data_IF_254303795646
#
_entry.id   IF_254303795646
#
_cell.length_a   1.000
_cell.length_b   1.000
_cell.length_c   1.000
_cell.angle_alpha   90.00
_cell.angle_beta   90.00
_cell.angle_gamma   90.00
#
_symmetry.space_group_name_H-M   'P 1'
#
loop_
_entity.id
_entity.type
_entity.pdbx_description
1 polymer ?
#
# COMPACT_ATOMS: atom_id res chain seq x y z
N UNK A 1 -22.97 -26.95 12.52
CA UNK A 1 -24.60 -25.89 12.30
C UNK A 1 -24.85 -25.15 13.35
N UNK A 2 -25.23 -26.39 14.87
CA UNK A 2 -25.76 -26.17 16.63
C UNK A 2 -25.01 -24.76 16.90
N UNK A 3 -23.81 -25.19 16.81
CA UNK A 3 -22.75 -23.86 17.74
C UNK A 3 -22.34 -22.96 16.84
N UNK A 4 -22.57 -22.78 15.69
CA UNK A 4 -22.51 -21.68 14.61
C UNK A 4 -23.90 -20.91 14.77
N UNK A 5 -24.81 -21.72 14.98
CA UNK A 5 -26.08 -20.73 15.42
C UNK A 5 -26.59 -20.01 16.76
N UNK A 6 -25.81 -20.96 17.53
CA UNK A 6 -25.76 -20.47 18.98
C UNK A 6 -24.66 -19.13 19.11
N UNK A 7 -23.90 -18.96 18.62
CA UNK A 7 -22.92 -17.55 18.20
C UNK A 7 -23.52 -17.06 17.62
N UNK A 8 -24.59 -17.30 16.51
CA UNK A 8 -25.21 -16.21 16.02
C UNK A 8 -26.32 -15.85 16.91
N UNK A 9 -27.16 -16.70 17.55
CA UNK A 9 -28.03 -16.19 18.54
C UNK A 9 -27.28 -14.93 19.52
N UNK A 10 -26.45 -15.31 19.84
CA UNK A 10 -25.36 -14.59 20.97
C UNK A 10 -25.20 -13.35 20.44
N UNK A 11 -24.56 -13.18 18.98
CA UNK A 11 -24.03 -12.07 18.72
C UNK A 11 -25.60 -11.02 17.98
N UNK A 12 -26.50 -11.27 17.96
CA UNK A 12 -27.67 -10.76 17.63
C UNK A 12 -27.88 -10.21 18.96
N UNK A 13 -28.10 -11.16 20.27
CA UNK A 13 -28.04 -10.66 21.67
C UNK A 13 -27.46 -9.05 22.18
N UNK A 14 -26.15 -9.19 21.65
CA UNK A 14 -24.85 -8.47 22.46
C UNK A 14 -25.14 -7.18 20.57
N UNK A 15 -25.96 -7.48 19.81
CA UNK A 15 -25.99 -6.93 18.82
C UNK A 15 -24.07 -6.47 18.34
N UNK A 16 -23.24 -7.73 18.55
CA UNK A 16 -22.00 -7.58 18.53
C UNK A 16 -21.38 -8.35 17.30
N UNK A 17 -21.10 -7.46 16.03
CA UNK A 17 -20.60 -8.03 14.78
C UNK A 17 -19.59 -8.39 14.71
N UNK A 18 -18.68 -8.36 14.93
CA UNK A 18 -17.29 -9.49 14.98
C UNK A 18 -17.85 -10.76 15.38
N UNK A 19 -18.63 -11.25 15.86
CA UNK A 19 -19.13 -12.93 16.73
C UNK A 19 -19.80 -12.94 15.43
N UNK A 20 -20.89 -12.38 14.91
CA UNK A 20 -21.35 -12.76 13.81
C UNK A 20 -20.74 -12.56 12.56
N UNK A 21 -19.30 -12.13 12.28
CA UNK A 21 -18.76 -11.84 11.50
C UNK A 21 -17.90 -13.55 11.40
N UNK A 22 -17.43 -14.03 12.71
CA UNK A 22 -16.61 -15.26 12.46
C UNK A 22 -17.84 -16.66 12.31
N UNK A 23 -19.12 -16.05 12.45
CA UNK A 23 -19.76 -17.68 11.72
C UNK A 23 -20.09 -17.93 10.45
N UNK A 24 -19.53 -16.71 9.86
CA UNK A 24 -19.48 -16.96 8.03
C UNK A 24 -18.14 -16.86 8.15
N UNK A 25 -16.74 -17.36 9.30
CA UNK A 25 -15.25 -17.40 8.70
C UNK A 25 -14.73 -18.48 7.93
N UNK A 26 -14.33 -18.52 6.52
CA UNK A 26 -13.79 -19.27 5.68
C UNK A 26 -12.78 -20.15 6.01
N UNK A 27 -12.34 -19.55 7.13
CA UNK A 27 -11.07 -20.71 7.97
C UNK A 27 -11.64 -21.00 9.62
N UNK A 28 -11.32 -22.23 9.34
CA UNK A 28 -11.95 -23.23 10.55
C UNK A 28 -10.69 -22.33 12.03
N UNK A 29 -11.52 -22.22 13.29
CA UNK A 29 -10.65 -21.96 14.29
C UNK A 29 -9.55 -22.73 14.88
N UNK A 30 -8.19 -22.42 15.63
CA UNK A 30 -7.25 -23.73 15.44
C UNK A 30 -7.75 -24.41 16.80
N UNK A 31 -8.88 -24.12 17.39
CA UNK A 31 -9.31 -25.21 18.46
C UNK A 31 -10.54 -25.98 17.46
N UNK A 32 -11.30 -25.67 16.42
CA UNK A 32 -11.70 -26.77 15.53
C UNK A 32 -11.86 -26.62 14.09
N UNK A 33 -10.70 -27.20 14.10
CA UNK A 33 -10.13 -27.55 12.28
C UNK A 33 -10.90 -28.36 11.26
N UNK A 34 -12.34 -28.72 11.98
CA UNK A 34 -12.87 -29.77 11.52
C UNK A 34 -14.15 -28.61 11.17
N UNK A 35 -14.50 -27.58 11.74
CA UNK A 35 -15.55 -26.78 11.72
C UNK A 35 -16.54 -26.76 10.30
N UNK A 36 -15.61 -26.55 9.36
CA UNK A 36 -16.15 -26.46 7.80
C UNK A 36 -16.95 -27.43 7.53
N UNK A 37 -16.49 -28.56 7.70
CA UNK A 37 -16.46 -30.20 7.48
C UNK A 37 -17.83 -30.33 8.23
N UNK A 38 -18.01 -29.92 9.72
CA UNK A 38 -19.54 -30.37 10.61
C UNK A 38 -20.31 -29.36 9.80
N UNK A 39 -19.88 -28.14 9.73
CA UNK A 39 -21.31 -27.57 8.99
C UNK A 39 -21.78 -28.21 7.86
N UNK A 40 -21.23 -28.64 6.64
CA UNK A 40 -21.46 -29.29 5.40
C UNK A 40 -22.51 -30.93 6.20
N UNK A 41 -21.79 -31.46 6.85
CA UNK A 41 -21.97 -32.91 7.14
C UNK A 41 -23.69 -32.61 8.07
N UNK A 42 -24.13 -31.33 8.80
CA UNK A 42 -25.15 -31.06 9.10
C UNK A 42 -26.69 -30.62 8.80
N UNK A 43 -26.78 -30.67 7.36
CA UNK A 43 -27.65 -30.42 6.08
C UNK A 43 -27.18 -31.03 5.07
N UNK A 44 -27.93 -30.83 4.31
CA UNK A 44 -27.94 -31.31 2.57
C UNK A 44 -28.72 -30.13 1.36
N UNK A 45 -28.30 -30.16 0.40
CA UNK A 45 -28.54 -29.55 -0.98
C UNK A 45 -30.26 -29.26 -0.54
N UNK A 46 -30.94 -30.15 -0.01
CA UNK A 46 -32.02 -30.07 -0.52
C UNK A 46 -32.94 -29.92 0.93
N UNK A 47 -32.70 -29.53 1.77
CA UNK A 47 -32.88 -29.05 2.81
C UNK A 47 -32.74 -28.12 4.07
N UNK A 48 -31.22 -27.74 3.02
CA UNK A 48 -30.67 -26.38 3.84
C UNK A 48 -31.22 -25.34 4.00
N UNK A 49 -32.07 -24.87 3.35
CA UNK A 49 -32.35 -23.57 3.74
C UNK A 49 -34.14 -23.82 4.86
N UNK A 50 -34.35 -25.00 4.49
CA UNK A 50 -35.27 -25.41 5.83
C UNK A 50 -35.03 -25.64 7.30
N UNK A 51 -34.20 -26.36 6.77
CA UNK A 51 -32.62 -26.72 7.85
C UNK A 51 -32.28 -25.13 8.99
N UNK A 52 -31.91 -24.16 8.04
CA UNK A 52 -31.49 -23.04 8.23
C UNK A 52 -32.27 -22.30 9.17
N UNK A 53 -34.02 -22.04 8.57
CA UNK A 53 -34.41 -21.34 9.31
C UNK A 53 -35.17 -21.85 10.44
N UNK A 54 -35.16 -23.45 10.79
CA UNK A 54 -35.45 -23.79 11.85
C UNK A 54 -34.28 -23.32 12.83
N UNK A 55 -33.16 -23.84 12.51
CA UNK A 55 -32.01 -23.86 13.63
C UNK A 55 -32.01 -22.05 13.69
N UNK A 56 -32.32 -20.91 12.95
CA UNK A 56 -32.14 -19.48 13.37
C UNK A 56 -33.43 -18.99 14.32
N UNK A 57 -34.72 -19.73 14.27
CA UNK A 57 -35.84 -19.66 14.84
C UNK A 57 -35.47 -19.85 16.10
N UNK A 58 -34.84 -21.58 16.09
CA UNK A 58 -35.06 -22.13 17.74
C UNK A 58 -33.95 -21.25 18.47
N UNK A 59 -32.96 -21.11 18.27
CA UNK A 59 -31.91 -20.52 18.76
C UNK A 59 -31.83 -19.22 19.17
N UNK A 60 -32.86 -18.39 18.24
CA UNK A 60 -33.03 -16.93 18.51
C UNK A 60 -34.17 -16.65 19.26
N UNK A 61 -35.22 -17.44 19.40
CA UNK A 61 -36.83 -17.79 19.96
C UNK A 61 -36.34 -17.00 21.69
N UNK A 62 -35.30 -17.70 22.37
CA UNK A 62 -35.50 -17.37 23.85
C UNK A 62 -34.46 -15.98 24.14
N UNK A 63 -33.68 -15.38 23.68
CA UNK A 63 -32.84 -14.53 23.32
C UNK A 63 -32.89 -12.96 22.51
N UNK A 64 -33.27 -13.29 21.36
CA UNK A 64 -34.27 -12.16 20.45
C UNK A 64 -35.32 -12.16 19.75
N UNK A 65 -35.95 -11.12 19.06
CA UNK A 65 -36.53 -11.11 18.40
C UNK A 65 -36.51 -10.29 17.14
N UNK A 66 -36.44 -11.30 16.06
CA UNK A 66 -35.64 -10.80 14.82
C UNK A 66 -36.81 -10.65 13.67
N UNK A 67 -36.90 -9.78 13.28
CA UNK A 67 -38.20 -9.56 12.08
C UNK A 67 -37.65 -10.57 10.90
N UNK A 68 -38.99 -11.29 10.44
CA UNK A 68 -39.34 -12.14 9.32
C UNK A 68 -38.94 -11.88 8.65
N UNK A 69 -38.66 -10.83 7.59
CA UNK A 69 -37.70 -10.48 6.65
C UNK A 69 -36.40 -10.46 6.76
N UNK A 70 -35.63 -9.92 7.61
CA UNK A 70 -34.50 -10.20 8.18
C UNK A 70 -33.97 -11.51 8.55
N UNK A 71 -34.83 -12.45 8.95
CA UNK A 71 -34.69 -14.02 8.96
C UNK A 71 -34.22 -14.70 7.87
N UNK A 72 -35.47 -14.56 6.40
CA UNK A 72 -35.13 -14.30 5.60
C UNK A 72 -33.70 -14.34 5.05
N UNK A 73 -32.96 -13.08 4.73
CA UNK A 73 -32.18 -12.32 4.20
C UNK A 73 -31.17 -13.05 5.26
N UNK A 74 -30.85 -13.69 6.46
CA UNK A 74 -30.10 -14.76 6.94
C UNK A 74 -29.96 -16.01 6.30
N UNK A 75 -30.93 -16.92 5.94
CA UNK A 75 -31.48 -17.53 5.45
C UNK A 75 -30.44 -17.72 4.03
N UNK A 76 -30.69 -17.24 3.22
CA UNK A 76 -30.17 -16.68 1.87
C UNK A 76 -28.66 -16.44 1.71
N UNK A 77 -27.60 -15.93 2.90
CA UNK A 77 -26.84 -15.79 3.18
C UNK A 77 -25.99 -17.10 3.61
N UNK A 78 -26.62 -17.10 5.02
CA UNK A 78 -26.14 -18.80 5.25
C UNK A 78 -25.93 -20.11 4.32
N UNK A 79 -27.51 -19.83 3.44
CA UNK A 79 -27.38 -21.12 2.04
C UNK A 79 -26.56 -20.65 1.51
N UNK A 80 -25.94 -19.60 1.00
CA UNK A 80 -24.87 -19.17 -0.04
C UNK A 80 -23.51 -19.75 0.36
N UNK A 81 -23.54 -19.38 1.91
CA UNK A 81 -22.14 -19.52 2.87
C UNK A 81 -22.13 -21.23 3.04
N UNK A 82 -22.72 -22.01 3.05
CA UNK A 82 -23.00 -23.37 3.13
C UNK A 82 -22.44 -24.06 1.46
N UNK A 83 -22.91 -23.47 0.48
CA UNK A 83 -21.98 -23.87 -0.48
C UNK A 83 -20.79 -23.84 -0.69
N UNK A 84 -20.36 -22.10 -0.41
CA UNK A 84 -19.45 -21.88 -0.91
C UNK A 84 -18.23 -22.52 0.03
N UNK A 85 -18.34 -22.76 1.56
CA UNK A 85 -17.97 -24.10 2.55
C UNK A 85 -17.68 -25.44 1.87
N UNK A 86 -18.38 -25.74 0.89
CA UNK A 86 -18.41 -27.12 0.11
C UNK A 86 -17.60 -26.86 -0.76
N UNK A 87 -17.28 -26.03 -1.92
CA UNK A 87 -16.45 -25.24 -2.55
C UNK A 87 -14.90 -25.50 -2.08
N UNK A 88 -14.85 -24.46 -1.03
CA UNK A 88 -13.67 -24.37 -0.25
C UNK A 88 -12.91 -25.62 0.73
N UNK A 89 -13.81 -26.86 0.82
CA UNK A 89 -13.54 -27.66 1.36
C UNK A 89 -12.87 -29.14 0.15
N UNK A 90 -13.49 -29.15 -0.99
CA UNK A 90 -13.50 -29.47 -1.93
C UNK A 90 -12.31 -29.11 -2.94
N UNK A 91 -11.74 -27.59 -2.88
CA UNK A 91 -10.97 -27.28 -3.22
C UNK A 91 -9.37 -27.49 -2.60
N UNK A 92 -9.60 -27.17 -1.36
CA UNK A 92 -8.46 -27.47 -0.38
C UNK A 92 -8.12 -29.44 -0.22
N UNK A 93 -8.83 -29.83 -0.49
CA UNK A 93 -8.94 -31.60 -1.10
C UNK A 93 -8.43 -31.62 -2.59
N UNK A 94 -8.28 -30.78 -3.54
CA UNK A 94 -7.75 -30.80 -4.82
C UNK A 94 -8.88 -31.09 -5.45
N UNK A 95 -10.76 -30.97 -5.35
CA UNK A 95 -11.66 -31.66 -6.02
C UNK A 95 -12.37 -30.31 -6.42
N UNK A 96 -11.61 -29.28 -6.40
CA UNK A 96 -12.63 -28.49 -7.09
C UNK A 96 -11.39 -27.46 -7.29
N UNK A 97 -11.78 -26.68 -8.01
CA UNK A 97 -10.58 -25.58 -8.70
C UNK A 97 -11.23 -23.82 -7.73
N UNK A 98 -9.78 -22.93 -7.56
CA UNK A 98 -10.46 -22.28 -6.82
C UNK A 98 -11.07 -20.96 -7.54
N UNK A 99 -11.34 -21.05 -8.75
CA UNK A 99 -12.70 -20.55 -9.56
C UNK A 99 -14.10 -20.73 -9.15
N UNK A 100 -14.05 -21.82 -9.02
CA UNK A 100 -15.49 -22.65 -8.29
C UNK A 100 -15.31 -22.17 -6.56
N UNK A 101 -14.63 -21.86 -6.48
CA UNK A 101 -14.55 -20.95 -4.92
C UNK A 101 -15.06 -20.03 -4.52
N UNK A 102 -13.80 -19.05 -5.80
CA UNK A 102 -14.61 -17.44 -5.84
C UNK A 102 -15.79 -17.63 -6.50
N UNK A 103 -16.32 -17.70 -7.19
CA UNK A 103 -17.93 -17.43 -7.93
C UNK A 103 -18.42 -18.37 -6.71
N UNK A 104 -18.77 -18.96 -5.31
CA UNK A 104 -19.34 -19.03 -4.62
C UNK A 104 -19.23 -18.31 -3.47
N UNK A 105 -17.98 -18.01 -3.56
CA UNK A 105 -17.89 -16.32 -2.50
C UNK A 105 -18.20 -15.34 -2.79
N UNK A 106 -18.60 -15.45 -4.01
CA UNK A 106 -19.05 -14.02 -4.69
C UNK A 106 -20.81 -14.19 -5.01
N UNK A 107 -20.98 -15.58 -4.60
CA UNK A 107 -22.76 -15.28 -4.82
C UNK A 107 -22.67 -15.13 -3.07
N UNK A 108 -22.05 -15.50 -2.24
CA UNK A 108 -22.31 -15.47 -1.05
C UNK A 108 -22.43 -13.65 -0.71
N UNK A 109 -21.39 -12.99 -1.13
CA UNK A 109 -21.03 -11.55 -0.88
C UNK A 109 -22.59 -11.05 -1.79
N UNK A 110 -22.97 -11.61 -3.04
CA UNK A 110 -24.03 -10.73 -3.26
C UNK A 110 -25.08 -11.33 -2.73
N UNK A 111 -25.62 -12.07 -1.86
CA UNK A 111 -26.34 -12.37 -0.98
C UNK A 111 -26.56 -11.45 0.34
N UNK A 112 -25.43 -11.27 0.65
CA UNK A 112 -25.09 -10.38 1.86
C UNK A 112 -25.19 -8.80 1.48
N UNK A 113 -24.97 -8.51 0.67
CA UNK A 113 -25.16 -6.97 -0.03
C UNK A 113 -26.95 -7.00 0.16
N UNK A 114 -27.80 -8.10 -0.93
CA UNK A 114 -29.03 -8.27 -0.94
C UNK A 114 -29.49 -8.04 0.36
N UNK A 115 -29.14 -8.54 1.45
CA UNK A 115 -29.62 -8.36 3.00
C UNK A 115 -29.83 -6.87 3.38
N UNK A 116 -28.80 -6.48 3.25
CA UNK A 116 -28.48 -4.86 3.12
C UNK A 116 -29.53 -3.79 2.72
N UNK A 117 -29.75 -4.09 1.21
CA UNK A 117 -30.75 -3.48 0.70
C UNK A 117 -32.37 -3.80 0.68
N UNK A 118 -32.59 -4.95 0.92
CA UNK A 118 -33.90 -5.74 0.81
C UNK A 118 -34.02 -6.14 2.24
N UNK A 119 -33.40 -7.29 3.13
CA UNK A 119 -33.60 -7.45 4.10
C UNK A 119 -33.11 -6.86 5.59
N UNK A 120 -33.61 -5.48 5.58
CA UNK A 120 -32.82 -4.53 6.64
C UNK A 120 -32.04 -5.03 7.57
N UNK A 121 -30.15 -5.35 6.94
CA UNK A 121 -29.57 -5.48 7.87
C UNK A 121 -29.06 -4.53 8.32
N UNK A 122 -28.74 -3.99 9.87
CA UNK A 122 -28.45 -3.30 10.85
C UNK A 122 -26.87 -2.66 10.70
N UNK A 123 -26.39 -1.74 11.11
CA UNK A 123 -25.26 -1.20 10.68
C UNK A 123 -24.43 -2.44 11.32
N UNK A 124 -24.95 -2.64 12.82
CA UNK A 124 -23.69 -3.35 13.90
C UNK A 124 -23.07 -4.73 13.03
N UNK A 125 -23.30 -4.92 11.77
CA UNK A 125 -23.91 -6.46 11.10
C UNK A 125 -22.64 -6.16 9.91
N UNK A 126 -22.01 -4.76 10.13
CA UNK A 126 -21.03 -3.89 8.94
C UNK A 126 -19.47 -5.20 8.92
N UNK A 127 -19.22 -5.45 9.94
CA UNK A 127 -17.90 -6.86 10.08
C UNK A 127 -17.93 -8.10 9.13
N UNK A 128 -19.29 -8.12 8.98
CA UNK A 128 -19.62 -9.15 8.12
C UNK A 128 -18.97 -9.25 6.79
N UNK A 129 -19.80 -7.85 6.13
CA UNK A 129 -19.02 -7.33 4.90
C UNK A 129 -17.72 -7.34 4.73
N UNK A 130 -17.04 -7.04 5.57
CA UNK A 130 -15.38 -6.99 5.86
C UNK A 130 -15.08 -9.12 5.63
N UNK A 131 -15.26 -9.09 6.73
CA UNK A 131 -15.05 -10.63 6.21
C UNK A 131 -14.96 -11.28 4.97
N UNK A 132 -16.17 -11.08 4.35
CA UNK A 132 -16.77 -12.08 3.11
C UNK A 132 -16.23 -10.81 2.28
N UNK A 133 -15.73 -9.54 2.12
CA UNK A 133 -14.66 -9.02 1.27
C UNK A 133 -13.40 -9.44 1.06
N UNK A 134 -13.23 -9.23 2.49
CA UNK A 134 -11.50 -10.07 2.66
C UNK A 134 -11.38 -11.10 1.88
N UNK A 135 -12.14 -12.19 2.41
CA UNK A 135 -12.13 -13.58 1.47
C UNK A 135 -12.22 -13.24 0.08
N UNK A 136 -12.98 -12.47 -0.26
CA UNK A 136 -13.42 -12.83 -1.83
C UNK A 136 -12.39 -12.51 -2.47
N UNK A 137 -11.26 -11.03 -1.68
CA UNK A 137 -10.09 -10.65 -2.34
C UNK A 137 -9.08 -12.03 -2.53
N UNK A 138 -9.01 -12.37 -1.45
CA UNK A 138 -7.91 -13.82 -1.14
C UNK A 138 -8.24 -15.02 -1.90
N UNK A 139 -9.91 -15.55 -2.23
CA UNK A 139 -10.02 -16.25 -3.24
C UNK A 139 -9.68 -15.61 -4.83
N UNK A 140 -9.72 -14.72 -4.99
CA UNK A 140 -9.85 -14.31 -6.59
C UNK A 140 -8.24 -14.41 -6.48
N UNK A 141 -7.27 -13.63 -5.47
CA UNK A 141 -6.14 -13.79 -5.67
C UNK A 141 -5.50 -15.29 -5.90
N UNK A 142 -6.02 -16.23 -5.28
CA UNK A 142 -5.87 -17.95 -5.79
C UNK A 142 -6.07 -18.30 -6.65
N UNK A 143 -7.53 -17.97 -7.29
CA UNK A 143 -7.83 -18.36 -8.49
C UNK A 143 -7.29 -17.79 -9.80
N UNK A 144 -7.17 -16.82 -9.81
CA UNK A 144 -6.04 -15.73 -10.96
C UNK A 144 -4.83 -17.12 -10.80
N UNK A 145 -3.93 -17.03 -9.54
CA UNK A 145 -2.56 -17.29 -9.62
C UNK A 145 -2.87 -19.35 -9.98
N UNK A 146 -3.80 -20.18 -9.82
CA UNK A 146 -4.12 -21.55 -10.34
C UNK A 146 -4.43 -20.88 -11.76
N UNK A 147 -5.10 -20.05 -12.11
CA UNK A 147 -5.72 -20.46 -13.29
C UNK A 147 -3.98 -19.88 -14.62
N UNK A 148 -3.31 -19.04 -14.08
CA UNK A 148 -1.52 -18.60 -14.55
C UNK A 148 -0.78 -19.36 -14.20
N UNK A 149 -0.72 -20.43 -13.68
CA UNK A 149 0.26 -21.91 -13.55
C UNK A 149 -0.15 -23.02 -14.65
N UNK A 150 -1.76 -22.95 -14.65
CA UNK A 150 -2.47 -24.48 -15.97
C UNK A 150 -1.92 -23.30 -17.37
N UNK A 151 -2.07 -21.94 -17.37
CA UNK A 151 -2.09 -21.43 -18.80
C UNK A 151 -0.55 -21.81 -19.28
N UNK A 152 0.23 -21.82 -18.23
CA UNK A 152 1.86 -22.09 -18.78
C UNK A 152 1.94 -23.71 -18.61
N UNK A 153 1.53 -24.38 -18.23
CA UNK A 153 1.74 -26.01 -18.53
C UNK A 153 1.02 -26.46 -19.96
N UNK A 154 0.11 -25.73 -20.62
CA UNK A 154 -0.49 -25.86 -21.96
C UNK A 154 0.14 -25.16 -22.74
N UNK A 155 1.18 -25.41 -23.80
CA UNK A 155 2.08 -24.77 -24.45
C UNK A 155 1.06 -24.23 -25.68
N UNK A 156 0.29 -22.96 -25.64
CA UNK A 156 -1.03 -22.37 -26.94
C UNK A 156 0.42 -22.61 -28.50
N UNK A 157 0.74 -23.31 -28.51
CA UNK A 157 0.84 -23.01 -30.35
C UNK A 157 -0.53 -22.96 -30.80
N UNK A 158 -0.39 -22.06 -31.21
CA UNK A 158 -1.84 -21.31 -32.49
C UNK A 158 -2.58 -20.50 -32.05
N UNK A 159 -2.51 -19.62 -31.08
CA UNK A 159 -3.35 -18.61 -31.00
C UNK A 159 -3.17 -17.21 -30.81
N UNK A 160 -1.43 -17.06 -31.00
CA UNK A 160 -0.98 -15.49 -31.14
C UNK A 160 -0.77 -15.30 -32.28
N UNK A 161 -1.64 -14.89 -33.07
CA UNK A 161 -2.18 -13.94 -34.13
C UNK A 161 -3.65 -13.12 -33.98
N UNK A 162 -3.63 -12.11 -34.10
CA UNK A 162 -4.40 -11.49 -34.43
C UNK A 162 -5.47 -10.36 -32.72
N UNK A 163 -4.77 -9.81 -32.19
CA UNK A 163 -5.42 -8.26 -31.48
C UNK A 163 -4.52 -7.73 -30.89
N UNK A 164 -4.07 -6.34 -31.34
CA UNK A 164 -3.43 -5.32 -31.18
C UNK A 164 -3.33 -4.73 -29.91
N UNK A 165 -4.75 -4.97 -29.33
CA UNK A 165 -5.24 -4.56 -27.97
C UNK A 165 -5.66 -5.77 -26.65
N UNK A 166 -4.93 -6.79 -26.98
CA UNK A 166 -4.87 -7.68 -26.40
C UNK A 166 -3.57 -7.52 -24.86
N UNK A 167 -4.41 -7.23 -23.59
CA UNK A 167 -3.28 -6.63 -22.34
C UNK A 167 -3.72 -8.30 -21.85
N UNK A 168 -2.58 -9.07 -21.99
CA UNK A 168 -2.40 -10.33 -20.64
C UNK A 168 -2.66 -10.49 -19.74
N UNK A 169 -2.14 -8.78 -19.36
CA UNK A 169 -2.12 -8.93 -17.64
C UNK A 169 -3.35 -8.83 -17.41
N UNK A 170 -4.46 -8.37 -18.18
CA UNK A 170 -6.07 -8.16 -17.90
C UNK A 170 -6.62 -9.88 -18.11
N UNK A 171 -6.30 -10.08 -18.48
CA UNK A 171 -6.93 -12.05 -18.46
C UNK A 171 -6.18 -12.83 -17.32
N UNK A 172 -4.71 -12.65 -17.34
CA UNK A 172 -4.11 -13.02 -15.72
C UNK A 172 -5.09 -12.81 -14.67
N UNK A 173 -5.35 -11.41 -14.54
CA UNK A 173 -6.10 -10.88 -13.38
C UNK A 173 -7.41 -11.10 -13.35
N UNK A 174 -8.13 -11.50 -14.14
CA UNK A 174 -9.85 -11.39 -14.60
C UNK A 174 -10.70 -11.52 -12.89
N UNK A 175 -10.21 -12.22 -12.40
CA UNK A 175 -11.27 -13.14 -11.13
C UNK A 175 -10.63 -11.37 -9.66
N UNK A 176 -9.53 -11.03 -9.95
CA UNK A 176 -9.20 -9.95 -8.94
C UNK A 176 -10.07 -8.42 -9.38
N UNK A 177 -10.19 -8.47 -10.63
CA UNK A 177 -10.75 -7.51 -11.40
C UNK A 177 -12.37 -7.18 -11.41
N UNK A 178 -12.80 -8.87 -11.40
CA UNK A 178 -13.98 -9.15 -11.34
C UNK A 178 -14.55 -8.42 -9.52
N UNK A 179 -13.93 -8.78 -8.77
CA UNK A 179 -14.20 -8.77 -7.16
C UNK A 179 -13.77 -7.44 -6.93
N UNK A 180 -13.18 -6.86 -7.79
CA UNK A 180 -13.18 -5.10 -7.20
C UNK A 180 -14.73 -4.31 -7.75
N UNK A 181 -15.16 -4.97 -8.74
CA UNK A 181 -16.45 -4.10 -8.96
C UNK A 181 -17.82 -4.60 -7.50
N UNK A 182 -17.16 -6.03 -7.16
CA UNK A 182 -18.06 -6.66 -6.02
C UNK A 182 -17.46 -5.15 -4.73
N UNK A 183 -16.19 -5.09 -4.49
CA UNK A 183 -16.14 -4.22 -3.61
C UNK A 183 -16.65 -2.78 -3.36
N UNK A 184 -16.50 -2.19 -4.96
CA UNK A 184 -17.38 -1.11 -5.09
C UNK A 184 -18.29 -1.21 -4.93
N UNK A 185 -19.66 -2.03 -4.95
CA UNK A 185 -20.78 -2.44 -4.87
C UNK A 185 -20.79 -2.19 -3.17
N UNK A 186 -20.13 -2.62 -1.99
CA UNK A 186 -20.10 -2.44 -0.78
C UNK A 186 -19.89 -1.00 -0.55
N UNK A 187 -18.62 -0.48 -1.34
CA UNK A 187 -18.49 0.75 -1.01
C UNK A 187 -19.98 1.89 -1.20
N UNK A 188 -20.04 1.79 -2.14
CA UNK A 188 -21.20 2.53 -2.37
C UNK A 188 -22.52 2.13 -1.75
N UNK A 189 -22.81 0.72 -0.97
CA UNK A 189 -24.05 0.13 0.12
C UNK A 189 -23.53 1.10 1.10
N UNK A 190 -22.15 1.51 1.39
CA UNK A 190 -21.86 1.87 2.78
C UNK A 190 -21.94 3.78 2.59
N UNK A 191 -21.52 3.91 1.46
CA UNK A 191 -21.81 5.52 1.32
C UNK A 191 -22.64 6.01 1.14
N UNK A 192 -23.69 5.46 0.73
CA UNK A 192 -25.13 6.11 0.13
C UNK A 192 -26.06 5.92 1.73
N UNK A 193 -26.01 5.18 2.23
CA UNK A 193 -26.58 5.00 3.68
C UNK A 193 -27.20 6.53 4.21
N UNK A 194 -28.07 6.65 4.34
CA UNK A 194 -28.80 7.77 4.65
C UNK A 194 -29.41 7.77 6.17
N UNK A 195 -28.93 6.58 6.76
CA UNK A 195 -29.48 6.28 8.25
C UNK A 195 -28.41 7.82 8.92
N UNK A 196 -29.43 7.83 10.33
CA UNK A 196 -28.11 8.90 10.94
C UNK A 196 -26.66 8.31 11.27
N UNK A 197 -25.99 9.54 12.00
CA UNK A 197 -24.17 8.91 11.68
C UNK A 197 -24.47 7.55 13.02
N UNK A 198 -24.92 7.55 13.88
CA UNK A 198 -24.77 7.02 14.89
C UNK A 198 -25.15 5.01 14.78
N UNK A 199 -26.13 5.05 13.68
CA UNK A 199 -26.59 4.03 13.15
C UNK A 199 -25.97 3.54 11.35
N UNK A 200 -25.45 4.77 10.62
CA UNK A 200 -24.56 4.57 9.60
C UNK A 200 -24.19 3.42 9.44
N UNK A 201 -23.84 2.76 8.34
CA UNK A 201 -23.32 1.54 7.18
C UNK A 201 -21.64 2.36 6.99
N UNK A 202 -21.60 3.94 6.66
CA UNK A 202 -20.93 4.88 6.64
C UNK A 202 -19.54 4.28 7.88
N UNK A 203 -20.35 3.87 8.68
CA UNK A 203 -18.89 3.15 9.89
C UNK A 203 -18.14 1.98 9.23
N UNK A 204 -18.42 1.35 8.22
CA UNK A 204 -17.60 0.62 7.45
C UNK A 204 -16.85 1.01 6.47
N UNK A 205 -17.06 2.04 6.29
CA UNK A 205 -16.51 2.66 4.76
C UNK A 205 -14.62 3.09 4.61
N UNK A 206 -14.49 3.15 5.44
CA UNK A 206 -12.27 3.14 5.79
C UNK A 206 -11.99 1.53 5.67
N UNK A 207 -12.30 0.56 5.97
CA UNK A 207 -12.49 -0.91 6.34
C UNK A 207 -12.30 -1.29 4.09
N UNK A 208 -13.66 -1.53 3.72
CA UNK A 208 -13.96 -1.28 2.53
C UNK A 208 -12.54 -0.58 1.48
N UNK A 209 -12.70 0.48 1.85
CA UNK A 209 -11.84 1.72 0.87
C UNK A 209 -10.07 1.01 1.08
N UNK A 210 -10.12 0.35 2.09
CA UNK A 210 -8.29 0.15 2.70
C UNK A 210 -8.13 -1.30 1.75
N UNK A 211 -9.66 -2.74 1.30
CA UNK A 211 -9.72 -3.33 0.34
C UNK A 211 -9.55 -3.00 -0.75
N UNK A 212 -10.21 -1.91 -1.34
CA UNK A 212 -10.23 -1.66 -2.94
C UNK A 212 -8.34 -0.70 -2.91
N UNK A 213 -7.97 -0.07 -1.97
CA UNK A 213 -6.59 0.36 -2.55
C UNK A 213 -6.02 -1.08 -2.61
N UNK A 214 -5.88 -2.04 -1.57
CA UNK A 214 -4.99 -3.26 -1.59
C UNK A 214 -5.70 -3.98 -2.95
N UNK A 215 -6.34 -3.77 -3.57
CA UNK A 215 -7.29 -4.37 -4.92
C UNK A 215 -5.70 -3.49 -5.99
N UNK A 216 -6.62 -2.28 -5.93
CA UNK A 216 -5.79 -1.45 -6.87
C UNK A 216 -4.62 -2.06 -7.11
N UNK A 217 -3.40 -1.57 -5.86
CA UNK A 217 -2.03 -1.51 -6.03
C UNK A 217 -1.54 -3.24 -6.42
N UNK A 218 -2.23 -4.37 -6.33
CA UNK A 218 -2.50 -5.33 -6.58
C UNK A 218 -2.41 -5.79 -8.32
N UNK A 219 -3.53 -4.89 -8.61
CA UNK A 219 -3.96 -4.67 -10.05
C UNK A 219 -3.23 -3.60 -11.00
N UNK A 220 -2.17 -3.23 -10.49
CA UNK A 220 -0.89 -2.34 -10.99
C UNK A 220 -2.27 -1.04 -11.88
N UNK A 221 -3.42 -0.60 -10.81
CA UNK A 221 -3.77 0.18 -11.56
C UNK A 221 -4.28 1.21 -10.17
N UNK A 222 -2.96 1.94 -9.58
CA UNK A 222 -3.25 2.23 -8.40
C UNK A 222 -3.78 3.64 -8.44
N UNK A 223 -3.65 4.35 -9.65
CA UNK A 223 -4.72 5.51 -10.10
C UNK A 223 -6.13 5.44 -9.70
N UNK A 224 -7.05 4.42 -9.88
CA UNK A 224 -8.13 4.20 -9.36
C UNK A 224 -8.40 4.07 -8.00
N UNK A 225 -7.37 4.31 -7.36
CA UNK A 225 -7.56 4.75 -5.82
C UNK A 225 -7.76 6.32 -5.47
N UNK A 226 -7.62 7.33 -6.69
CA UNK A 226 -8.04 8.74 -6.88
C UNK A 226 -9.52 8.72 -6.95
N UNK A 227 -10.14 8.24 -7.75
CA UNK A 227 -11.41 8.16 -8.12
C UNK A 227 -12.72 7.54 -6.24
N UNK A 228 -11.58 7.18 -5.51
CA UNK A 228 -12.43 7.23 -4.30
C UNK A 228 -11.88 8.17 -3.28
N UNK A 229 -10.41 8.49 -3.05
CA UNK A 229 -10.24 9.80 -2.68
C UNK A 229 -10.96 10.61 -2.71
N UNK A 230 -11.42 11.12 -4.07
CA UNK A 230 -12.38 12.51 -4.35
C UNK A 230 -13.26 12.23 -4.16
N UNK A 231 -14.13 10.83 -4.28
CA UNK A 231 -15.32 10.58 -3.85
C UNK A 231 -15.65 10.70 -2.11
N UNK A 232 -14.74 10.24 -1.37
CA UNK A 232 -15.04 10.74 0.01
C UNK A 232 -14.64 12.09 0.65
N UNK A 233 -13.84 12.59 -0.05
CA UNK A 233 -13.08 13.87 -0.14
C UNK A 233 -15.19 14.99 -0.22
N UNK A 234 -15.31 14.71 -1.46
CA UNK A 234 -16.89 15.45 -1.39
C UNK A 234 -17.99 15.08 -0.02
N UNK A 235 -17.67 13.58 0.46
CA UNK A 235 -18.45 13.29 1.17
C UNK A 235 -18.14 14.28 2.19
N UNK A 236 -17.02 14.08 2.61
CA UNK A 236 -16.58 15.09 4.21
C UNK A 236 -16.81 16.48 3.88
N UNK A 237 -16.58 17.08 3.09
CA UNK A 237 -16.76 18.83 2.47
C UNK A 237 -18.29 18.87 2.47
N UNK A 238 -19.53 17.91 3.12
CA UNK A 238 -20.62 17.83 2.95
C UNK A 238 -20.84 17.69 4.89
N UNK A 239 -20.35 16.88 5.48
CA UNK A 239 -20.43 17.34 6.81
C UNK A 239 -21.25 15.61 6.64
N UNK A 240 -21.27 14.60 5.55
CA UNK A 240 -22.34 13.49 5.49
C UNK A 240 -21.31 12.09 5.85
N UNK A 241 -20.16 12.23 6.80
CA UNK A 241 -19.10 11.31 7.09
C UNK A 241 -18.64 11.25 8.53
N UNK A 242 -18.06 9.91 9.51
CA UNK A 242 -17.80 10.66 10.50
C UNK A 242 -16.13 11.06 10.33
N UNK A 243 -15.72 11.73 11.17
CA UNK A 243 -14.13 12.24 11.07
C UNK A 243 -13.32 10.56 11.02
N UNK A 244 -12.30 10.98 10.33
CA UNK A 244 -11.53 9.86 10.42
C UNK A 244 -10.40 9.24 11.70
N UNK A 245 -10.26 10.29 12.62
CA UNK A 245 -10.26 10.08 14.02
C UNK A 245 -11.03 9.11 14.89
N UNK A 246 -12.18 8.90 14.21
CA UNK A 246 -13.08 8.16 15.18
C UNK A 246 -13.00 6.37 14.55
N UNK A 247 -12.91 6.49 13.37
CA UNK A 247 -12.00 5.29 13.25
C UNK A 247 -10.90 4.15 13.86
N UNK A 248 -11.05 2.83 13.94
CA UNK A 248 -9.89 2.01 14.70
C UNK A 248 -8.42 2.84 14.10
N UNK A 249 -7.95 2.84 14.11
CA UNK A 249 -6.13 3.03 14.30
C UNK A 249 -5.24 2.37 12.99
N UNK A 250 -5.88 0.55 12.71
CA UNK A 250 -5.69 -0.43 11.84
C UNK A 250 -6.34 0.23 10.65
N UNK A 251 -7.49 0.39 10.46
CA UNK A 251 -7.78 1.50 9.71
C UNK A 251 -7.33 2.52 9.13
N UNK A 252 -7.19 3.50 10.01
CA UNK A 252 -6.32 4.76 9.80
C UNK A 252 -5.07 4.60 9.02
N UNK A 253 -4.02 3.81 9.45
CA UNK A 253 -2.93 3.58 9.54
C UNK A 253 -2.56 3.23 8.15
N UNK A 254 -3.55 2.27 7.71
CA UNK A 254 -3.74 1.40 6.30
C UNK A 254 -4.27 2.38 5.23
N UNK A 255 -4.97 3.42 5.36
CA UNK A 255 -5.54 4.45 4.76
C UNK A 255 -4.33 5.68 3.93
N UNK A 256 -3.73 5.82 5.37
CA UNK A 256 -3.13 6.83 4.97
C UNK A 256 -1.83 6.13 4.10
N UNK A 257 -0.91 5.21 4.54
CA UNK A 257 0.07 4.08 3.92
C UNK A 257 -0.46 4.82 2.63
N UNK A 258 -1.65 3.82 1.91
CA UNK A 258 -2.02 4.00 0.48
C UNK A 258 -2.02 5.20 -0.36
N UNK A 259 -2.44 6.27 0.54
CA UNK A 259 -2.55 7.94 0.12
C UNK A 259 -1.28 8.19 -0.12
N UNK A 260 0.04 8.15 1.14
CA UNK A 260 1.28 8.54 0.84
C UNK A 260 1.76 7.79 -0.29
N UNK A 261 1.29 6.51 -0.62
CA UNK A 261 2.12 5.99 -1.71
C UNK A 261 1.58 6.09 -2.98
N UNK A 262 0.25 6.47 -2.96
CA UNK A 262 -0.23 6.88 -3.98
C UNK A 262 0.40 8.80 -4.95
N UNK A 263 0.30 9.20 -3.79
CA UNK A 263 1.34 10.76 -4.01
C UNK A 263 2.64 10.64 -4.17
N UNK A 264 3.44 9.43 -3.34
CA UNK A 264 4.52 9.17 -4.48
C UNK A 264 4.87 8.61 -5.57
N UNK A 265 3.92 7.73 -6.03
CA UNK A 265 4.14 7.17 -7.38
C UNK A 265 3.53 8.54 -8.37
N UNK A 266 3.36 9.46 -7.96
CA UNK A 266 2.82 10.56 -9.06
C UNK A 266 3.97 11.69 -8.52
N UNK A 267 4.88 11.08 -8.13
CA UNK A 267 6.33 11.86 -7.33
C UNK A 267 5.93 13.46 -6.69
N UNK A 268 4.75 13.22 -6.04
CA UNK A 268 4.05 14.16 -5.31
C UNK A 268 4.52 14.10 -3.62
N UNK A 269 6.28 14.33 -3.55
CA UNK A 269 6.89 13.97 -2.53
C UNK A 269 6.96 14.26 -1.26
N UNK A 270 6.31 15.47 -1.47
CA UNK A 270 6.07 16.73 -0.23
C UNK A 270 4.54 15.95 0.42
N UNK A 271 3.69 15.36 -0.52
CA UNK A 271 2.31 15.14 0.42
C UNK A 271 2.51 13.58 0.33
N UNK A 272 3.40 12.92 -0.15
CA UNK A 272 3.87 12.01 0.22
C UNK A 272 4.68 11.45 1.67
N UNK A 273 5.69 12.62 2.03
CA UNK A 273 5.49 12.33 3.15
C UNK A 273 4.92 12.58 4.19
N UNK A 274 4.03 13.46 4.36
CA UNK A 274 2.84 13.97 5.18
C UNK A 274 2.25 12.90 5.83
N UNK A 275 1.48 12.50 4.18
CA UNK A 275 0.37 10.86 4.85
C UNK A 275 1.27 9.82 5.03
N UNK A 276 2.36 9.71 4.58
CA UNK A 276 3.94 8.36 5.49
C UNK A 276 4.25 8.70 7.04
N UNK A 277 4.37 10.03 7.24
CA UNK A 277 4.29 9.86 8.47
C UNK A 277 3.51 10.07 9.10
N UNK A 278 1.98 10.36 9.22
CA UNK A 278 0.60 10.22 10.16
C UNK A 278 0.75 9.25 9.71
N UNK A 279 1.01 8.02 8.85
CA UNK A 279 0.43 6.32 9.03
C UNK A 279 1.93 5.94 9.93
N UNK A 280 3.11 6.27 9.81
CA UNK A 280 3.90 6.04 10.70
C UNK A 280 3.70 6.12 12.44
N UNK A 281 3.46 7.25 12.47
CA UNK A 281 3.17 7.71 13.93
C UNK A 281 1.79 7.39 14.70
N UNK A 282 0.76 6.80 14.19
CA UNK A 282 -0.04 6.30 14.00
C UNK A 282 -0.33 4.58 14.37
N UNK A 283 0.97 4.04 13.67
CA UNK A 283 1.38 2.55 13.47
C UNK A 283 2.22 2.17 14.53
N UNK A 284 1.20 1.00 15.12
CA UNK A 284 1.76 -0.16 16.50
C UNK A 284 3.17 -0.41 16.24
N UNK A 285 4.03 0.10 17.28
CA UNK A 285 5.52 -0.23 17.50
C UNK A 285 5.85 -1.79 17.45
N UNK A 286 4.81 -2.86 17.77
CA UNK A 286 5.01 -4.33 17.34
C UNK A 286 4.87 -4.42 16.02
N UNK A 287 3.98 -3.66 15.53
CA UNK A 287 3.49 -4.29 14.33
C UNK A 287 4.47 -3.99 13.07
N UNK A 288 5.85 -4.77 13.39
CA UNK A 288 7.01 -4.85 12.68
C UNK A 288 6.95 -4.65 10.68
N UNK A 289 6.51 -5.14 10.47
CA UNK A 289 5.84 -5.80 9.44
C UNK A 289 5.28 -4.54 8.58
N UNK A 290 4.42 -3.90 9.52
CA UNK A 290 3.59 -2.21 8.57
C UNK A 290 4.83 -1.50 8.52
N UNK A 291 5.27 -1.27 9.91
CA UNK A 291 6.19 0.02 9.78
C UNK A 291 7.48 -0.08 8.85
N UNK A 292 8.01 -1.52 9.08
CA UNK A 292 9.06 -1.28 7.63
C UNK A 292 8.00 -1.11 5.80
N UNK A 293 7.38 -1.46 5.58
CA UNK A 293 5.90 -1.02 4.45
C UNK A 293 6.03 0.47 4.42
N UNK A 294 5.69 1.12 5.43
CA UNK A 294 5.92 2.61 5.19
C UNK A 294 7.34 3.22 5.23
N UNK A 295 8.28 3.11 5.91
CA UNK A 295 9.68 3.08 6.04
C UNK A 295 9.96 3.06 4.56
N UNK A 296 9.99 2.05 3.68
CA UNK A 296 10.05 1.69 2.69
C UNK A 296 9.85 2.90 1.53
N UNK A 297 8.43 3.94 1.87
CA UNK A 297 8.47 4.75 1.03
C UNK A 297 8.97 6.31 1.52
N UNK A 298 8.95 5.76 3.14
CA UNK A 298 9.31 7.19 3.53
C UNK A 298 10.47 7.53 3.65
N UNK A 299 11.40 6.29 3.72
CA UNK A 299 12.85 6.77 3.76
C UNK A 299 13.54 7.57 2.14
N UNK A 300 12.92 7.14 1.56
CA UNK A 300 13.05 7.78 -0.37
C UNK A 300 12.15 9.60 -0.23
N UNK A 301 11.53 9.25 0.01
CA UNK A 301 10.83 10.72 0.28
C UNK A 301 11.29 11.73 0.87
N UNK A 302 11.80 11.39 2.48
CA UNK A 302 12.98 12.15 3.29
C UNK A 302 14.18 12.43 2.73
N UNK A 303 14.90 11.58 1.90
CA UNK A 303 16.07 11.84 1.16
C UNK A 303 15.70 12.99 0.27
N UNK A 304 14.55 12.97 -0.63
CA UNK A 304 14.42 13.99 -1.94
C UNK A 304 13.80 15.34 -1.20
N UNK A 305 13.08 15.17 0.12
CA UNK A 305 12.24 16.84 0.48
C UNK A 305 13.55 17.16 1.66
N UNK A 306 13.78 16.57 2.37
CA UNK A 306 14.33 17.66 3.25
C UNK A 306 15.92 16.69 3.71
N UNK A 307 16.31 16.20 2.23
CA UNK A 307 17.77 15.60 2.51
C UNK A 307 18.32 14.77 3.83
N UNK A 308 17.34 13.85 4.28
CA UNK A 308 17.43 13.43 5.43
C UNK A 308 18.05 11.71 4.92
N UNK A 309 18.94 11.52 5.58
CA UNK A 309 19.10 9.68 5.67
C UNK A 309 19.07 9.06 6.80
N UNK A 310 18.47 7.48 6.53
CA UNK A 310 18.09 7.15 7.43
C UNK A 310 19.47 6.89 8.36
N UNK A 311 19.05 6.57 9.79
CA UNK A 311 19.97 5.96 10.85
C UNK A 311 20.29 4.51 10.99
N UNK A 312 21.90 4.11 10.96
CA UNK A 312 21.50 2.49 11.44
C UNK A 312 20.27 2.04 12.57
N UNK A 313 20.64 2.63 13.77
CA UNK A 313 19.49 3.14 15.31
C UNK A 313 18.07 2.64 14.44
N UNK A 314 17.59 3.48 13.16
CA UNK A 314 16.66 3.38 12.65
C UNK A 314 16.24 2.26 12.37
N UNK A 315 17.38 1.67 11.36
CA UNK A 315 17.06 0.22 10.39
C UNK A 315 17.58 -1.31 11.09
N UNK A 316 18.14 -0.55 12.32
CA UNK A 316 18.14 -2.30 12.90
C UNK A 316 17.05 -3.27 13.22
N UNK A 317 16.28 -2.77 13.72
CA UNK A 317 14.75 -3.54 13.59
C UNK A 317 14.72 -4.10 12.44
N UNK A 318 14.75 -3.97 11.09
CA UNK A 318 14.45 -3.95 10.00
C UNK A 318 15.31 -4.41 8.91
N UNK A 319 16.05 -6.03 9.18
CA UNK A 319 17.51 -6.09 8.26
C UNK A 319 17.28 -6.17 6.92
N UNK A 320 15.92 -6.17 6.14
CA UNK A 320 15.87 -5.55 4.57
C UNK A 320 16.49 -4.77 4.53
N UNK A 321 15.63 -3.37 5.48
CA UNK A 321 15.85 -2.00 5.20
C UNK A 321 17.27 -1.67 5.22
N UNK A 322 17.87 -2.41 6.02
CA UNK A 322 19.58 -2.13 6.79
C UNK A 322 19.99 -2.31 5.26
N UNK A 323 20.00 -3.11 5.12
CA UNK A 323 20.92 -4.77 3.44
C UNK A 323 20.64 -3.28 2.36
N UNK A 324 19.12 -2.58 2.30
CA UNK A 324 19.09 -2.15 1.12
C UNK A 324 19.47 -0.64 1.19
N UNK A 325 18.82 0.33 2.39
CA UNK A 325 19.26 1.34 2.72
C UNK A 325 20.27 2.22 2.84
N UNK A 326 21.06 0.85 4.32
CA UNK A 326 22.24 1.64 4.67
C UNK A 326 23.10 1.86 4.22
N UNK A 327 24.01 1.28 2.73
CA UNK A 327 24.87 1.07 1.79
C UNK A 327 24.71 2.71 1.03
N UNK A 328 23.72 2.57 0.57
CA UNK A 328 23.03 4.07 0.05
C UNK A 328 23.24 5.14 0.73
N UNK A 329 22.88 5.27 2.14
CA UNK A 329 22.68 6.06 2.76
C UNK A 329 24.49 6.61 3.38
N UNK A 330 25.40 5.79 3.14
CA UNK A 330 26.91 5.25 3.82
C UNK A 330 27.24 6.76 2.58
N UNK A 331 27.22 6.02 1.13
CA UNK A 331 27.58 6.68 -0.29
C UNK A 331 27.15 8.18 -0.18
N UNK A 332 26.11 8.21 -0.04
CA UNK A 332 25.52 9.91 -0.15
C UNK A 332 26.35 10.67 1.04
N UNK A 333 26.09 10.27 2.19
CA UNK A 333 26.96 11.18 3.10
C UNK A 333 28.46 11.36 2.73
N UNK A 334 28.90 10.17 2.36
CA UNK A 334 30.80 9.86 1.78
C UNK A 334 30.91 11.31 0.58
N UNK A 335 29.72 11.22 -0.77
CA UNK A 335 29.69 11.71 -1.64
C UNK A 335 30.56 10.54 -2.60
N UNK A 336 30.48 9.11 -2.41
CA UNK A 336 31.16 8.74 -3.31
C UNK A 336 29.75 8.02 -4.18
N UNK A 337 29.85 8.88 -5.67
CA UNK A 337 29.02 7.95 -6.89
C UNK A 337 29.57 6.59 -6.78
N UNK A 338 30.72 6.33 -7.05
CA UNK A 338 30.90 4.77 -7.67
C UNK A 338 30.27 3.76 -6.99
N UNK A 339 30.34 3.76 -5.51
CA UNK A 339 29.60 2.83 -4.86
C UNK A 339 28.23 3.25 -4.37
N UNK A 340 27.73 4.57 -4.75
CA UNK A 340 26.05 4.45 -4.82
C UNK A 340 25.86 3.76 -6.03
N UNK A 341 26.29 3.93 -6.82
CA UNK A 341 26.09 3.41 -8.93
C UNK A 341 26.03 2.00 -8.34
N UNK A 342 26.90 1.60 -7.67
CA UNK A 342 26.94 -0.31 -7.39
C UNK A 342 26.02 -0.59 -6.36
N UNK A 343 25.85 -0.11 -5.11
CA UNK A 343 25.03 -0.36 -4.66
C UNK A 343 23.57 -0.10 -4.75
N UNK A 344 23.03 1.14 -5.74
CA UNK A 344 21.80 0.97 -6.42
C UNK A 344 21.35 -0.11 -7.16
N UNK A 345 22.37 -0.76 -8.03
CA UNK A 345 22.53 -1.92 -9.13
C UNK A 345 22.21 -3.37 -8.49
N UNK A 346 22.92 -3.51 -7.47
CA UNK A 346 22.60 -4.32 -5.98
C UNK A 346 21.42 -4.87 -5.65
N UNK A 347 20.56 -3.58 -5.94
CA UNK A 347 19.32 -3.68 -5.03
C UNK A 347 18.10 -3.53 -5.95
N UNK A 348 18.57 -3.73 -7.26
CA UNK A 348 17.73 -2.83 -8.62
C UNK A 348 16.41 -3.98 -8.69
N UNK A 349 16.28 -5.43 -9.01
CA UNK A 349 15.32 -6.10 -8.33
C UNK A 349 14.16 -6.03 -7.33
N UNK A 350 14.57 -5.51 -5.80
CA UNK A 350 13.91 -4.97 -5.25
C UNK A 350 13.37 -3.48 -5.16
N UNK A 351 14.40 -2.30 -5.52
CA UNK A 351 13.72 -1.43 -5.63
C UNK A 351 12.99 -1.37 -6.40
N UNK A 352 13.00 -1.94 -8.27
CA UNK A 352 11.71 -1.66 -8.88
C UNK A 352 10.57 -2.61 -8.53
N UNK A 353 10.70 -3.41 -7.93
CA UNK A 353 9.28 -4.64 -7.48
C UNK A 353 8.45 -3.54 -6.47
N UNK A 354 9.24 -2.93 -5.59
CA UNK A 354 8.67 -1.33 -4.72
C UNK A 354 8.39 -0.50 -5.67
N UNK A 355 8.97 0.25 -6.34
CA UNK A 355 8.78 1.22 -7.17
C UNK A 355 9.15 2.37 -6.78
N UNK A 356 10.53 2.02 -5.98
CA UNK A 356 11.22 3.37 -5.62
C UNK A 356 12.86 3.91 -6.01
N UNK A 357 13.40 2.62 -7.27
CA UNK A 357 14.28 2.96 -8.06
C UNK A 357 14.38 4.04 -8.72
N UNK A 358 13.89 5.14 -9.25
CA UNK A 358 13.89 5.46 -9.57
C UNK A 358 13.94 7.13 -8.82
N UNK A 359 13.41 6.90 -7.58
CA UNK A 359 13.06 7.91 -6.65
C UNK A 359 14.57 7.94 -5.96
N UNK A 360 15.21 6.39 -5.74
CA UNK A 360 16.24 6.35 -5.21
C UNK A 360 17.62 7.00 -6.41
N UNK A 361 17.90 6.53 -7.35
CA UNK A 361 18.31 7.50 -8.18
C UNK A 361 18.99 8.65 -8.21
N UNK A 362 17.70 9.49 -7.95
CA UNK A 362 17.59 11.26 -7.93
C UNK A 362 18.74 11.44 -6.44
N UNK A 363 18.49 10.05 -5.32
CA UNK A 363 20.04 10.41 -4.39
C UNK A 363 20.85 10.66 -4.79
N UNK A 364 21.54 10.29 -5.96
CA UNK A 364 22.98 10.53 -6.94
C UNK A 364 23.21 11.96 -7.03
N UNK A 365 21.80 12.91 -7.12
CA UNK A 365 22.54 14.63 -6.65
C UNK A 365 22.66 15.35 -5.38
N UNK A 366 22.01 14.29 -4.47
CA UNK A 366 22.68 14.27 -3.20
C UNK A 366 23.83 14.11 -2.82
N UNK A 367 24.10 13.10 -3.26
CA UNK A 367 25.60 12.26 -3.17
C UNK A 367 26.62 13.42 -3.84
N UNK A 368 26.74 13.58 -5.13
CA UNK A 368 27.39 14.74 -5.75
C UNK A 368 27.31 15.65 -5.23
N UNK A 369 26.05 16.69 -4.88
CA UNK A 369 26.24 18.19 -4.13
C UNK A 369 27.06 17.76 -2.77
N UNK A 370 27.21 16.65 -2.21
CA UNK A 370 28.00 16.47 -0.76
C UNK A 370 29.34 16.30 -1.35
N UNK A 371 29.97 15.88 -2.35
CA UNK A 371 31.25 15.60 -2.54
C UNK A 371 31.68 16.95 -3.58
N UNK A 372 31.15 17.65 -3.90
CA UNK A 372 30.99 19.24 -4.32
C UNK A 372 31.05 20.10 -2.98
N UNK A 373 30.56 19.75 -2.02
CA UNK A 373 30.77 20.55 -0.76
C UNK A 373 32.14 20.39 -0.19
N UNK A 374 32.06 18.96 -0.01
CA UNK A 374 33.52 18.77 0.16
C UNK A 374 34.72 19.40 -0.15
N UNK A 375 34.93 19.61 -1.69
CA UNK A 375 35.66 20.18 -2.52
C UNK A 375 35.94 21.67 -1.93
N UNK A 376 34.18 22.35 -1.82
CA UNK A 376 34.45 23.63 -1.26
C UNK A 376 34.92 23.95 -0.11
N UNK A 377 35.04 23.07 0.85
CA UNK A 377 35.35 23.20 2.32
C UNK A 377 36.70 23.19 2.61
N UNK A 378 37.66 22.16 1.47
CA UNK A 378 38.97 21.76 1.57
C UNK A 378 39.71 22.96 0.84
N UNK A 379 39.15 23.52 0.10
CA UNK A 379 39.62 25.15 -0.67
C UNK A 379 39.63 25.88 0.22
N UNK A 380 39.66 26.05 1.59
CA UNK A 380 40.03 26.47 2.34
C UNK A 380 39.10 28.36 2.30
N UNK A 381 40.39 29.00 3.03
CA UNK A 381 39.96 30.48 2.59
C UNK A 381 40.05 31.19 2.11
N UNK A 382 39.83 32.62 1.97
CA UNK A 382 40.44 33.73 1.22
C UNK A 382 41.29 34.49 2.00
N UNK A 383 42.72 35.13 1.79
CA UNK A 383 43.23 35.68 2.81
C UNK A 383 42.35 37.03 3.22
N UNK A 384 42.69 37.33 4.34
CA UNK A 384 41.55 37.88 5.14
C UNK A 384 42.33 39.71 4.74
N UNK A 385 41.47 40.31 3.88
CA UNK A 385 41.60 41.77 3.27
C UNK A 385 41.74 42.82 4.58
N UNK A 386 42.88 43.86 4.77
CA UNK A 386 43.14 44.45 6.23
C UNK A 386 41.73 45.30 6.88
N UNK A 387 40.58 44.94 5.99
CA UNK A 387 39.75 45.68 6.95
C UNK A 387 38.40 44.76 7.60
N UNK A 388 38.84 43.52 7.17
CA UNK A 388 37.19 42.32 6.99
C UNK A 388 37.85 41.41 8.41
N UNK A 389 36.93 41.27 9.91
CA UNK A 389 37.44 40.42 10.84
C UNK A 389 36.55 38.55 10.34
N UNK A 390 35.92 38.91 9.55
CA UNK A 390 35.51 37.65 8.98
C UNK A 390 36.02 36.62 8.20
N UNK A 391 36.54 35.18 8.60
CA UNK A 391 37.50 34.76 7.13
C UNK A 391 35.81 34.36 6.24
N UNK A 392 36.45 34.45 5.31
CA UNK A 392 35.54 34.39 4.02
C UNK A 392 35.64 32.99 3.57
N UNK A 393 35.17 32.07 2.92
CA UNK A 393 35.38 30.88 2.13
C UNK A 393 35.77 31.03 1.12
N UNK A 394 37.15 30.61 0.29
CA UNK A 394 37.13 30.83 -1.24
C UNK A 394 36.19 30.31 -1.74
N UNK A 395 35.78 31.49 -2.33
CA UNK A 395 34.47 31.54 -3.38
C UNK A 395 34.55 30.89 -4.97
N UNK A 396 35.85 30.95 -5.67
CA UNK A 396 36.45 30.71 -6.61
C UNK A 396 36.90 29.72 -6.37
N UNK A 397 36.43 28.27 -7.21
CA UNK A 397 36.75 27.29 -7.05
C UNK A 397 37.74 26.97 -9.14
N UNK A 398 38.49 26.50 -9.37
CA UNK A 398 38.61 26.16 -10.42
C UNK A 398 38.20 24.45 -10.83
N UNK A 399 37.28 24.57 -11.62
CA UNK A 399 36.81 23.22 -12.52
C UNK A 399 37.64 22.42 -12.36
N UNK A 400 38.98 22.07 -12.33
CA UNK A 400 40.19 21.11 -12.44
C UNK A 400 39.86 20.56 -10.77
N UNK A 401 39.18 21.33 -10.03
CA UNK A 401 39.61 20.65 -8.32
C UNK A 401 38.28 19.99 -8.19
N UNK A 402 36.95 20.37 -8.86
CA UNK A 402 35.99 19.54 -8.46
C UNK A 402 35.92 18.10 -10.04
N UNK A 403 36.89 18.05 -10.90
CA UNK A 403 37.08 17.18 -11.59
C UNK A 403 37.79 16.20 -11.50
N UNK A 404 38.79 16.41 -10.55
CA UNK A 404 39.94 16.00 -9.68
C UNK A 404 38.96 15.07 -8.50
N UNK A 405 37.88 16.18 -7.99
CA UNK A 405 37.46 15.30 -6.77
C UNK A 405 36.50 14.08 -7.37
N UNK A 406 35.73 14.19 -8.57
CA UNK A 406 34.65 13.32 -9.51
C UNK A 406 35.66 12.07 -10.10
N UNK A 407 37.13 12.12 -10.53
CA UNK A 407 37.49 11.13 -11.60
C UNK A 407 38.04 10.36 -10.00
N UNK A 408 38.94 11.03 -8.44
CA UNK A 408 38.87 10.05 -7.41
C UNK A 408 37.90 9.17 -7.18
N UNK A 409 36.78 9.94 -7.12
CA UNK A 409 35.89 9.53 -6.91
C UNK A 409 34.97 7.75 -7.25
N UNK A 410 35.03 7.96 -8.61
CA UNK A 410 34.86 7.31 -9.65
C UNK A 410 36.32 6.13 -10.00
N UNK A 411 37.11 6.04 -9.14
CA UNK A 411 38.06 4.79 -9.60
C UNK A 411 39.26 5.26 -9.97
N UNK A 412 39.16 5.99 -10.43
CA UNK A 412 40.21 6.94 -11.51
C UNK A 412 39.84 6.95 -12.78
N UNK A 413 39.08 6.88 -13.19
CA UNK A 413 38.47 7.53 -15.06
C UNK A 413 38.61 8.71 -14.93
N UNK A 414 38.99 9.52 -16.16
CA UNK A 414 39.30 10.81 -16.35
C UNK A 414 37.94 11.27 -17.14
N UNK A 415 37.12 12.00 -16.30
CA UNK A 415 36.17 13.22 -16.50
C UNK A 415 36.37 13.85 -17.83
N UNK A 416 36.06 14.19 -18.64
CA UNK A 416 36.02 15.05 -19.47
C UNK A 416 35.53 16.65 -18.62
N UNK A 417 36.29 17.47 -18.82
CA UNK A 417 35.82 19.39 -18.02
C UNK A 417 34.58 19.62 -18.50
N UNK A 418 33.93 19.55 -19.71
CA UNK A 418 32.66 19.93 -20.11
C UNK A 418 31.44 18.98 -19.78
N UNK A 419 31.67 17.59 -19.15
CA UNK A 419 31.21 16.49 -18.71
C UNK A 419 31.14 17.18 -17.12
N UNK A 420 32.14 17.65 -16.59
CA UNK A 420 32.36 18.27 -15.02
C UNK A 420 31.11 19.51 -14.83
N UNK A 421 31.20 20.25 -16.06
CA UNK A 421 30.66 21.94 -16.35
C UNK A 421 28.82 21.69 -16.60
N UNK A 422 28.81 20.24 -17.12
CA UNK A 422 27.47 19.76 -17.35
C UNK A 422 27.12 19.99 -15.58
N UNK A 423 27.54 18.71 -15.27
CA UNK A 423 27.26 18.53 -13.23
C UNK A 423 27.07 19.54 -12.47
N UNK A 424 27.94 20.37 -13.01
CA UNK A 424 28.17 21.36 -11.87
C UNK A 424 26.65 21.96 -12.23
N UNK A 425 26.37 22.59 -13.41
CA UNK A 425 25.69 23.35 -13.71
C UNK A 425 24.02 22.67 -13.63
N UNK A 426 23.84 21.66 -13.78
CA UNK A 426 22.75 20.92 -13.03
C UNK A 426 22.78 21.03 -11.71
N UNK A 427 23.81 21.27 -10.85
CA UNK A 427 23.65 21.19 -9.16
C UNK A 427 23.30 22.82 -9.23
N UNK A 428 23.38 23.55 -9.98
CA UNK A 428 23.12 25.22 -9.92
C UNK A 428 21.55 25.06 -10.04
N UNK A 429 21.05 24.66 -11.08
CA UNK A 429 19.83 24.48 -11.72
C UNK A 429 18.74 23.91 -10.55
N UNK A 430 19.17 22.82 -10.23
CA UNK A 430 18.46 21.99 -9.32
C UNK A 430 18.54 22.96 -7.57
N UNK A 431 19.19 23.72 -7.14
CA UNK A 431 19.19 24.73 -6.49
C UNK A 431 19.63 23.92 -5.24
N UNK A 432 21.12 23.11 -5.13
CA UNK A 432 21.75 22.14 -4.51
C UNK A 432 23.71 22.81 -4.68
N UNK A 433 23.31 23.74 -5.43
CA UNK A 433 24.49 24.46 -5.27
C UNK A 433 24.12 26.12 -5.98
N UNK A 434 24.76 27.03 -4.90
CA UNK A 434 24.46 28.23 -5.77
C UNK A 434 25.81 28.90 -6.39
N UNK A 435 25.55 29.53 -7.54
CA UNK A 435 26.85 30.19 -7.72
C UNK A 435 26.16 30.26 -9.11
N UNK A 436 27.54 30.57 -10.02
CA UNK A 436 27.47 30.75 -11.78
C UNK A 436 29.07 30.01 -12.32
N UNK A 437 29.12 29.37 -13.58
CA UNK A 437 30.26 29.01 -14.09
C UNK A 437 31.44 30.28 -14.76
N UNK A 438 32.16 30.82 -14.55
CA UNK A 438 32.63 31.42 -15.12
C UNK A 438 33.60 30.75 -15.98
N UNK A 439 33.04 30.38 -17.13
CA UNK A 439 33.80 29.40 -18.32
C UNK A 439 34.87 29.65 -19.36
N UNK A 440 35.30 30.84 -19.65
CA UNK A 440 36.43 31.47 -20.18
C UNK A 440 37.27 31.64 -18.90
N UNK A 441 37.10 31.32 -17.68
CA UNK A 441 38.46 31.34 -16.82
C UNK A 441 38.49 29.91 -16.46
N UNK A 442 37.84 28.65 -16.42
CA UNK A 442 37.77 27.84 -15.88
C UNK A 442 37.23 27.87 -14.30
N UNK A 443 36.76 28.42 -14.08
CA UNK A 443 36.41 28.57 -12.61
C UNK A 443 35.00 28.66 -12.16
N UNK A 444 34.27 27.99 -11.34
CA UNK A 444 33.25 28.39 -10.93
C UNK A 444 33.06 29.21 -9.61
N UNK A 445 31.88 30.26 -9.57
CA UNK A 445 32.34 31.71 -8.38
C UNK A 445 30.87 30.79 -7.47
N UNK A 446 31.33 30.74 -6.28
CA UNK A 446 29.91 29.88 -4.94
C UNK A 446 30.01 31.26 -4.42
N UNK A 447 28.59 30.83 -4.34
CA UNK A 447 27.42 32.18 -3.19
C UNK A 447 28.94 32.44 -1.63
N UNK A 448 28.90 33.72 -1.21
CA UNK A 448 29.65 33.57 0.22
C UNK A 448 28.82 33.46 1.11
N UNK A 449 27.41 32.97 0.67
CA UNK A 449 26.68 32.44 1.88
C UNK A 449 25.83 31.67 1.16
N UNK A 450 25.36 30.43 2.13
CA UNK A 450 24.42 29.51 1.91
C UNK A 450 25.04 28.51 0.09
N UNK A 451 26.43 28.13 -0.28
CA UNK A 451 26.85 27.73 -1.02
C UNK A 451 26.08 26.43 -1.49
N UNK A 452 25.43 25.99 -0.19
CA UNK A 452 24.96 24.81 -0.31
C UNK A 452 23.82 24.55 0.82
N UNK A 453 22.51 24.89 -0.44
CA UNK A 453 20.94 24.99 0.86
C UNK A 453 20.98 23.90 1.79
N UNK A 454 20.66 24.17 3.19
CA UNK A 454 20.78 23.38 4.14
C UNK A 454 21.21 22.29 4.52
N UNK A 455 22.65 22.71 4.27
CA UNK A 455 24.09 22.05 4.45
C UNK A 455 24.53 22.81 5.75
N UNK A 456 24.24 24.24 5.91
CA UNK A 456 25.15 24.95 6.96
C UNK A 456 25.81 25.75 6.28
N UNK A 457 25.96 25.86 5.16
CA UNK A 457 27.47 26.54 4.42
C UNK A 457 26.95 27.33 3.22
#
# INVERSE_FOLDING_TARGET
MNEQFEEFAQAHSLRHGYILAQTLSPVPPPGQPNKLRQILQSTNSHSVKGDLKHFIKTKTARKVKIDHDEINGWIEVYAAYWKAAGEIVAGEEGKSSWTKVYEAWKDLTSMLIRGYNNHGFEAWTIPTLYMVGKYLRLFAIKSDAERSKQSEVVPTGSAALMQDDFDPEADEQAQLRDCEQHLKRIFTLCLNDRAPLEESRKWGIYYIINLLFKTYFKLNSASLSRTILKTLAVYNQKGDMPPLESFPKSQRVTFKYYEGVLFFLEENYTEAEKYLVEAWDLCQKDARTNSERILTYLIPCRLLTSHVLPTKKLLEPYPRLQELFLPLAKCIRSGDLRNFDIALQSGEDQFVKRRIYLTLERGRDIALRNLLRKVFIAGGFDEPKESETTRVRRTRVPVAEFQAAISMGSGGDSIDTDEVECLLANMIYKDLMKGYIARERGIVVLSKKGAFPGTGL
#
